data_IF_927789019244
#
_entry.id   IF_927789019244
#
_cell.length_a   1.000
_cell.length_b   1.000
_cell.length_c   1.000
_cell.angle_alpha   90.00
_cell.angle_beta   90.00
_cell.angle_gamma   90.00
#
_symmetry.space_group_name_H-M   'P 1'
#
loop_
_entity.id
_entity.type
_entity.pdbx_description
1 polymer ?
#
# COMPACT_ATOMS: atom_id res chain seq x y z
N UNK A 1 15.44 -1.34 -26.25
CA UNK A 1 14.38 -2.08 -26.24
C UNK A 1 13.66 -2.16 -24.57
N UNK A 2 14.48 -1.98 -23.54
CA UNK A 2 14.47 -2.40 -22.25
C UNK A 2 12.92 -1.89 -21.03
N UNK A 3 12.90 -0.25 -21.89
CA UNK A 3 12.05 0.76 -21.04
C UNK A 3 10.87 0.51 -21.55
N UNK A 4 10.46 -0.92 -22.75
CA UNK A 4 9.08 -0.56 -23.49
C UNK A 4 8.26 -1.83 -22.78
N UNK A 5 8.76 -2.46 -21.43
CA UNK A 5 7.60 -3.96 -21.44
C UNK A 5 8.34 -3.98 -19.64
N UNK A 6 7.28 -3.71 -19.00
CA UNK A 6 6.64 -3.19 -17.26
C UNK A 6 8.16 -2.67 -16.89
N UNK A 7 7.19 -1.92 -15.47
CA UNK A 7 7.85 -0.72 -14.73
C UNK A 7 8.85 -1.77 -13.97
N UNK A 8 9.03 -3.26 -13.88
CA UNK A 8 9.90 -4.24 -13.71
C UNK A 8 10.83 -5.14 -13.76
N UNK A 9 12.46 -4.82 -13.64
CA UNK A 9 13.21 -5.73 -13.77
C UNK A 9 12.52 -7.42 -13.40
N UNK A 10 13.02 -8.06 -14.32
CA UNK A 10 13.14 -9.21 -14.46
C UNK A 10 13.32 -9.97 -13.00
N UNK A 11 12.88 -10.88 -12.51
CA UNK A 11 12.83 -11.47 -10.86
C UNK A 11 14.56 -12.31 -10.81
N UNK A 12 14.69 -12.49 -11.84
CA UNK A 12 16.12 -13.40 -11.65
C UNK A 12 17.17 -12.31 -11.86
N UNK A 13 17.16 -11.15 -12.67
CA UNK A 13 17.66 -9.44 -12.30
C UNK A 13 17.77 -8.79 -11.49
N UNK A 14 16.61 -9.27 -10.25
CA UNK A 14 16.54 -7.96 -9.34
C UNK A 14 17.10 -8.92 -8.02
N UNK A 15 17.53 -10.51 -8.14
CA UNK A 15 17.83 -10.44 -7.10
C UNK A 15 19.55 -10.99 -7.30
N UNK A 16 19.84 -11.06 -8.59
CA UNK A 16 21.11 -10.49 -8.65
C UNK A 16 21.63 -8.86 -7.95
N UNK A 17 20.91 -8.29 -8.73
CA UNK A 17 21.30 -6.77 -7.78
C UNK A 17 21.06 -6.55 -6.03
N UNK A 18 19.79 -7.57 -5.55
CA UNK A 18 20.02 -7.60 -3.98
C UNK A 18 21.30 -8.21 -3.44
N UNK A 19 21.89 -9.34 -4.39
CA UNK A 19 23.06 -9.98 -4.11
C UNK A 19 24.33 -9.25 -3.55
N UNK A 20 24.48 -7.74 -4.55
CA UNK A 20 25.64 -7.39 -4.11
C UNK A 20 25.70 -6.64 -3.13
N UNK A 21 26.02 -6.68 -2.00
CA UNK A 21 26.17 -6.17 -0.73
C UNK A 21 26.74 -4.62 -0.80
N UNK A 22 28.25 -4.38 -1.10
CA UNK A 22 29.09 -3.46 -1.14
C UNK A 22 28.68 -2.54 -2.58
N UNK A 23 29.39 -1.45 -2.64
CA UNK A 23 28.90 -0.58 -3.96
C UNK A 23 30.40 -1.06 -4.43
N UNK A 24 30.09 -1.29 -6.27
CA UNK A 24 30.52 -2.24 -7.11
C UNK A 24 31.31 -0.91 -8.55
N UNK A 25 31.84 -0.59 -8.74
CA UNK A 25 32.35 0.25 -10.23
C UNK A 25 33.16 -0.93 -11.27
N UNK A 26 31.82 -1.09 -11.82
CA UNK A 26 32.52 -2.16 -12.94
C UNK A 26 32.55 -1.37 -14.31
N UNK A 27 33.68 -1.32 -14.56
CA UNK A 27 34.31 -0.97 -16.29
C UNK A 27 34.30 -1.87 -16.91
N UNK A 28 33.26 -2.30 -18.17
CA UNK A 28 33.25 -2.93 -19.05
C UNK A 28 34.15 -2.90 -20.27
N UNK A 29 35.45 -3.27 -20.29
CA UNK A 29 36.53 -2.87 -21.69
C UNK A 29 36.39 -4.03 -22.46
N UNK A 30 35.30 -4.69 -22.52
CA UNK A 30 35.31 -5.63 -24.28
C UNK A 30 33.63 -5.71 -24.12
N UNK A 31 33.19 -5.56 -25.96
CA UNK A 31 31.91 -5.61 -26.58
C UNK A 31 31.41 -6.93 -26.03
N UNK A 32 31.38 -8.03 -25.06
CA UNK A 32 30.75 -8.57 -25.07
C UNK A 32 30.26 -9.27 -23.54
N UNK A 33 30.40 -8.99 -22.42
CA UNK A 33 30.40 -8.87 -20.80
C UNK A 33 29.39 -8.15 -20.51
N UNK A 34 28.16 -7.94 -20.65
CA UNK A 34 26.84 -6.92 -19.77
C UNK A 34 26.75 -7.92 -18.97
N UNK A 35 27.41 -6.80 -17.26
CA UNK A 35 27.00 -7.08 -16.25
C UNK A 35 25.52 -7.86 -16.02
N UNK A 36 24.60 -7.14 -16.52
CA UNK A 36 23.08 -7.43 -16.83
C UNK A 36 22.20 -8.46 -17.60
N UNK A 37 22.96 -9.19 -18.50
CA UNK A 37 22.48 -9.70 -19.19
C UNK A 37 23.08 -10.58 -20.40
N UNK A 38 23.84 -11.84 -20.66
CA UNK A 38 24.56 -12.23 -22.05
C UNK A 38 24.08 -11.79 -23.34
N UNK A 39 22.63 -11.91 -23.36
CA UNK A 39 21.29 -11.94 -24.56
C UNK A 39 21.05 -10.39 -24.80
N UNK A 40 20.91 -9.56 -23.52
CA UNK A 40 20.58 -8.16 -24.51
C UNK A 40 20.68 -7.07 -23.24
N UNK A 41 21.77 -6.48 -23.33
CA UNK A 41 21.91 -5.32 -22.36
C UNK A 41 21.53 -4.21 -22.08
N UNK A 42 20.19 -4.26 -21.20
CA UNK A 42 19.61 -3.13 -21.06
C UNK A 42 20.35 -2.00 -20.49
N UNK A 43 21.77 -1.85 -20.19
CA UNK A 43 22.43 -1.00 -19.96
C UNK A 43 23.95 -0.87 -20.46
N UNK A 44 24.18 -0.25 -21.95
CA UNK A 44 25.13 -1.06 -22.85
C UNK A 44 26.11 0.23 -22.65
N UNK A 45 26.55 0.23 -21.06
CA UNK A 45 27.21 1.92 -21.32
C UNK A 45 28.63 1.08 -20.82
N UNK A 46 29.62 1.70 -21.14
CA UNK A 46 31.22 1.47 -20.65
C UNK A 46 31.59 1.45 -18.93
N UNK A 47 31.12 2.16 -18.63
CA UNK A 47 31.27 2.38 -16.94
C UNK A 47 29.79 2.20 -16.39
N UNK A 48 29.40 1.76 -15.37
CA UNK A 48 28.37 1.25 -14.60
C UNK A 48 28.78 1.11 -13.06
N UNK A 49 28.32 2.55 -12.15
CA UNK A 49 28.24 1.99 -10.71
C UNK A 49 26.73 1.28 -10.54
N UNK A 50 27.05 0.55 -9.60
CA UNK A 50 25.77 -0.28 -8.22
C UNK A 50 26.24 -0.08 -7.18
N UNK A 51 25.29 0.96 -6.75
CA UNK A 51 25.61 1.27 -5.20
C UNK A 51 24.12 0.39 -4.67
N UNK A 52 23.90 -0.33 -3.38
CA UNK A 52 23.36 -0.92 -2.46
C UNK A 52 22.50 0.69 -1.75
N UNK A 53 21.48 0.58 -1.40
CA UNK A 53 20.71 1.28 -0.86
C UNK A 53 20.54 0.93 0.52
N UNK A 54 20.63 0.87 2.17
CA UNK A 54 20.55 0.15 2.80
C UNK A 54 19.44 1.49 4.33
N UNK A 55 18.82 0.81 4.87
CA UNK A 55 18.27 1.52 5.67
C UNK A 55 17.54 0.83 7.07
N UNK A 56 18.20 1.10 8.62
CA UNK A 56 17.93 0.32 9.80
C UNK A 56 18.50 -1.05 9.65
N UNK A 57 19.85 -1.28 8.70
CA UNK A 57 20.16 -3.04 8.57
C UNK A 57 19.29 -3.61 7.88
N UNK A 58 18.24 -2.96 7.06
CA UNK A 58 17.43 -3.94 5.83
C UNK A 58 18.23 -3.32 4.56
N UNK A 59 18.02 -3.88 3.64
CA UNK A 59 18.65 -3.97 2.13
C UNK A 59 17.18 -3.47 1.87
N UNK A 60 16.85 -2.15 1.33
CA UNK A 60 16.26 -1.81 0.88
C UNK A 60 15.74 -1.73 -0.91
N UNK A 61 17.11 -1.55 -1.74
CA UNK A 61 16.88 -1.27 -2.85
C UNK A 61 18.51 -1.23 -3.55
N UNK A 62 18.21 -1.44 -4.90
CA UNK A 62 20.18 -0.54 -5.72
C UNK A 62 19.75 0.27 -6.21
N UNK A 63 20.82 1.52 -6.39
CA UNK A 63 21.04 2.56 -7.44
C UNK A 63 21.87 2.10 -8.45
N UNK A 64 21.50 2.03 -9.66
CA UNK A 64 22.44 1.23 -11.04
C UNK A 64 23.18 3.29 -11.31
N UNK A 65 23.63 3.52 -11.70
CA UNK A 65 24.63 4.83 -12.64
C UNK A 65 25.19 4.03 -13.63
N UNK A 66 25.13 4.71 -14.54
CA UNK A 66 25.71 4.62 -15.73
C UNK A 66 26.23 5.56 -16.84
N UNK A 67 27.34 5.56 -17.15
CA UNK A 67 27.73 6.60 -18.04
C UNK A 67 28.55 5.96 -19.10
N UNK A 68 28.14 6.32 -20.68
CA UNK A 68 29.10 6.27 -21.73
C UNK A 68 30.68 6.97 -21.67
N UNK A 69 30.03 7.28 -21.51
CA UNK A 69 31.51 8.48 -22.20
C UNK A 69 32.77 8.93 -20.86
N UNK A 70 31.90 8.96 -19.68
CA UNK A 70 33.36 8.95 -18.82
C UNK A 70 33.30 8.06 -17.75
N UNK A 71 34.61 7.78 -17.07
CA UNK A 71 34.64 6.75 -16.06
C UNK A 71 33.98 7.57 -15.10
N UNK A 72 33.28 6.76 -14.22
CA UNK A 72 33.15 7.40 -13.07
C UNK A 72 33.86 7.16 -11.76
N UNK A 73 34.50 8.58 -11.12
CA UNK A 73 35.82 9.23 -10.26
C UNK A 73 35.03 8.75 -8.90
N UNK A 74 36.40 8.21 -7.93
CA UNK A 74 36.15 7.98 -6.60
C UNK A 74 35.20 9.40 -5.82
N UNK A 75 35.73 9.96 -6.42
CA UNK A 75 34.76 11.42 -5.79
C UNK A 75 33.02 11.47 -6.46
N UNK A 76 32.74 11.68 -7.42
CA UNK A 76 31.74 10.93 -8.07
C UNK A 76 30.66 9.18 -7.21
N UNK A 77 31.81 8.00 -7.07
CA UNK A 77 31.09 7.50 -5.96
C UNK A 77 30.77 8.25 -4.62
N UNK A 78 31.57 8.02 -3.67
CA UNK A 78 31.46 9.02 -2.81
C UNK A 78 30.24 9.68 -2.41
N UNK A 79 29.83 10.63 -3.84
CA UNK A 79 28.92 11.58 -3.80
C UNK A 79 27.25 10.47 -3.88
N UNK A 80 27.51 9.73 -5.17
CA UNK A 80 26.75 8.71 -5.18
C UNK A 80 26.40 7.50 -3.71
N UNK A 81 27.28 7.50 -2.62
CA UNK A 81 26.94 6.35 -2.06
C UNK A 81 26.41 7.36 -0.59
N UNK A 82 26.46 8.68 -0.53
CA UNK A 82 25.86 9.57 0.15
C UNK A 82 24.42 9.98 -0.08
N UNK A 83 23.97 9.84 -1.38
CA UNK A 83 22.70 10.09 -2.39
C UNK A 83 22.50 8.79 -1.90
N UNK A 84 22.74 7.36 -2.23
CA UNK A 84 22.28 6.08 -1.60
C UNK A 84 21.57 6.53 -0.30
N UNK A 85 22.09 6.74 0.80
CA UNK A 85 22.20 7.02 1.95
C UNK A 85 20.73 7.89 2.46
N UNK A 86 20.62 9.16 1.66
CA UNK A 86 19.71 10.01 1.74
C UNK A 86 18.47 9.25 1.34
N UNK A 87 18.61 8.44 -0.11
CA UNK A 87 17.80 7.88 -0.53
C UNK A 87 16.88 6.59 0.51
N UNK A 88 17.81 6.20 1.21
CA UNK A 88 17.36 5.06 2.20
C UNK A 88 16.50 5.63 3.65
N UNK A 89 17.40 6.96 3.77
CA UNK A 89 16.24 7.31 4.57
C UNK A 89 15.02 7.76 4.52
N UNK A 90 15.13 8.78 3.02
CA UNK A 90 13.82 8.95 2.27
C UNK A 90 12.46 7.31 1.92
N UNK A 91 13.41 6.47 1.70
CA UNK A 91 12.18 5.37 1.61
C UNK A 91 11.74 4.63 3.19
N UNK A 92 12.90 4.88 4.06
CA UNK A 92 12.07 4.45 5.35
C UNK A 92 10.73 5.42 5.73
N UNK A 93 11.38 6.61 5.73
CA UNK A 93 10.57 7.75 6.50
C UNK A 93 8.91 7.15 5.69
N UNK A 94 8.83 7.10 4.27
CA UNK A 94 7.45 6.45 3.46
C UNK A 94 7.58 5.58 3.83
N UNK A 95 8.10 4.27 4.32
CA UNK A 95 7.28 3.01 5.02
C UNK A 95 6.87 3.47 6.54
N UNK A 96 7.37 3.78 7.67
CA UNK A 96 6.78 4.25 8.72
C UNK A 96 6.10 5.34 8.77
N UNK A 97 5.62 5.93 7.63
CA UNK A 97 4.46 7.48 7.14
C UNK A 97 3.17 5.75 7.10
N UNK A 98 3.53 4.90 6.11
CA UNK A 98 2.68 4.58 5.57
C UNK A 98 2.14 3.43 6.95
N UNK A 99 3.05 2.68 7.56
CA UNK A 99 2.59 1.74 8.73
C UNK A 99 1.60 2.43 9.67
N UNK A 100 2.22 3.83 10.09
CA UNK A 100 1.51 4.76 10.62
C UNK A 100 -0.02 4.97 10.35
N UNK A 101 0.31 5.33 9.52
CA UNK A 101 -1.87 6.01 8.75
C UNK A 101 -2.59 4.06 8.40
N UNK A 102 -1.81 3.14 8.20
CA UNK A 102 -2.21 2.00 8.01
C UNK A 102 -3.17 1.69 9.82
N UNK A 103 -1.75 1.53 10.61
CA UNK A 103 -2.78 1.29 12.19
C UNK A 103 -3.53 2.52 12.63
N UNK A 104 -3.40 4.20 12.30
CA UNK A 104 -4.56 5.06 12.48
C UNK A 104 -5.79 4.66 12.23
N UNK A 105 -5.58 4.01 11.07
CA UNK A 105 -7.60 3.67 10.02
C UNK A 105 -7.61 2.79 10.83
N UNK A 106 -6.73 1.69 11.13
CA UNK A 106 -7.55 0.43 11.96
C UNK A 106 -7.60 1.07 13.03
N UNK A 107 -6.85 1.57 14.04
CA UNK A 107 -7.63 2.18 15.50
C UNK A 107 -9.10 2.77 15.58
N UNK A 108 -9.12 3.65 14.16
CA UNK A 108 -10.46 4.41 13.99
C UNK A 108 -11.33 3.31 13.75
N UNK A 109 -11.48 2.42 13.01
CA UNK A 109 -12.31 1.23 13.25
C UNK A 109 -12.68 0.72 13.90
N UNK A 110 -11.84 0.25 14.86
CA UNK A 110 -11.81 -0.31 16.15
C UNK A 110 -12.52 0.41 17.06
N UNK A 111 -12.36 1.46 17.29
CA UNK A 111 -12.86 2.55 18.22
C UNK A 111 -14.65 2.53 18.03
N UNK A 112 -14.51 2.92 16.76
CA UNK A 112 -16.04 2.64 16.14
C UNK A 112 -17.16 1.43 16.34
N UNK A 113 -16.57 0.15 16.08
CA UNK A 113 -17.04 -0.99 16.48
C UNK A 113 -17.03 -1.06 18.11
N UNK A 114 -16.22 -0.57 18.73
CA UNK A 114 -16.62 -0.76 20.20
C UNK A 114 -17.86 0.31 20.90
N UNK A 115 -17.69 1.13 20.31
CA UNK A 115 -18.91 2.35 20.55
C UNK A 115 -20.19 1.65 20.24
N UNK A 116 -20.27 0.72 19.29
CA UNK A 116 -21.51 0.12 19.05
C UNK A 116 -22.11 -0.82 19.90
N UNK A 117 -23.14 -0.51 20.06
CA UNK A 117 -24.23 -1.95 20.82
C UNK A 117 -24.11 -3.37 19.90
N UNK A 118 -24.48 -4.84 20.12
CA UNK A 118 -24.64 -5.59 19.01
C UNK A 118 -25.96 -5.28 18.30
N UNK A 119 -27.38 -4.80 18.31
CA UNK A 119 -28.05 -4.67 17.60
C UNK A 119 -27.24 -3.46 16.19
N UNK A 120 -26.29 -2.58 16.70
CA UNK A 120 -26.27 -1.78 15.51
C UNK A 120 -25.61 -2.23 14.63
N UNK A 121 -24.61 -3.00 15.45
CA UNK A 121 -22.74 -3.71 14.21
C UNK A 121 -23.88 -4.76 13.34
N UNK A 122 -24.57 -5.77 13.86
CA UNK A 122 -25.66 -5.93 13.10
C UNK A 122 -26.12 -5.84 11.64
N UNK A 123 -26.87 -3.78 11.94
CA UNK A 123 -27.27 -3.65 10.94
C UNK A 123 -25.91 -2.99 10.28
N UNK A 124 -25.06 -3.00 10.99
CA UNK A 124 -23.94 -2.40 9.57
C UNK A 124 -23.20 -3.33 8.70
N UNK A 125 -23.46 -4.70 9.30
CA UNK A 125 -23.01 -6.01 8.14
C UNK A 125 -24.17 -5.77 7.14
N UNK A 126 -25.39 -5.87 7.46
CA UNK A 126 -26.26 -6.23 6.65
C UNK A 126 -26.23 -4.84 5.66
N UNK A 127 -26.25 -3.75 6.16
CA UNK A 127 -26.11 -2.33 4.91
C UNK A 127 -25.09 -3.13 4.37
N UNK A 128 -23.82 -3.27 4.94
CA UNK A 128 -22.80 -3.26 3.80
C UNK A 128 -22.71 -4.47 2.68
N UNK A 129 -22.86 -5.60 3.13
CA UNK A 129 -23.73 -6.91 2.18
C UNK A 129 -24.43 -6.27 1.39
N UNK A 130 -25.23 -5.48 1.44
CA UNK A 130 -26.05 -4.62 0.36
C UNK A 130 -25.80 -3.59 -0.38
N UNK A 131 -24.51 -3.73 -0.57
CA UNK A 131 -23.67 -2.34 -1.13
C UNK A 131 -23.05 -3.21 -1.85
N UNK A 132 -22.84 -2.70 -3.05
CA UNK A 132 -22.39 -3.54 -4.49
C UNK A 132 -20.77 -2.44 -4.24
N UNK A 133 -20.03 -2.74 -3.41
CA UNK A 133 -18.67 -3.16 -3.75
C UNK A 133 -18.21 -1.81 -2.37
N UNK A 134 -17.21 -0.75 -2.34
CA UNK A 134 -17.25 0.35 -1.49
C UNK A 134 -18.13 1.52 -1.32
N UNK A 135 -18.94 1.26 -2.69
CA UNK A 135 -19.93 2.51 -2.24
C UNK A 135 -21.47 2.34 -2.93
N UNK A 136 -22.64 2.85 -2.62
CA UNK A 136 -23.69 2.66 -2.80
C UNK A 136 -24.91 3.25 -2.14
N UNK A 137 -26.23 3.52 -2.56
CA UNK A 137 -27.31 4.04 -2.12
C UNK A 137 -28.26 2.78 -1.25
N UNK A 138 -28.27 3.09 0.01
CA UNK A 138 -29.10 2.44 1.32
C UNK A 138 -30.51 3.09 1.40
N UNK A 139 -31.24 2.19 1.40
CA UNK A 139 -32.86 2.60 1.71
C UNK A 139 -32.47 1.90 3.59
N UNK A 140 -33.01 2.75 4.43
CA UNK A 140 -32.59 2.35 5.53
C UNK A 140 -33.95 1.87 6.26
N UNK A 141 -35.08 1.86 5.41
CA UNK A 141 -36.37 1.88 6.05
C UNK A 141 -36.48 0.32 5.36
N UNK A 142 -35.80 -0.47 4.17
CA UNK A 142 -35.81 -1.90 3.71
C UNK A 142 -35.10 -2.64 4.21
N UNK A 143 -33.48 -1.92 5.17
CA UNK A 143 -33.27 -3.15 5.78
C UNK A 143 -33.53 -2.87 7.17
N UNK A 144 -34.12 -2.27 7.75
CA UNK A 144 -35.03 -2.22 9.08
C UNK A 144 -36.21 -3.74 8.96
N UNK A 145 -37.26 -3.30 8.27
CA UNK A 145 -37.68 -4.00 7.55
C UNK A 145 -37.48 -5.76 7.76
N UNK A 146 -36.36 -5.93 7.15
CA UNK A 146 -35.38 -6.97 6.92
C UNK A 146 -34.51 -7.77 7.99
N UNK A 147 -34.10 -7.01 8.37
CA UNK A 147 -33.40 -7.32 9.63
C UNK A 147 -34.08 -7.66 11.29
N UNK A 148 -35.43 -6.61 11.20
CA UNK A 148 -36.49 -6.89 12.30
C UNK A 148 -36.01 -5.69 13.34
N UNK A 149 -35.00 -4.51 12.97
CA UNK A 149 -34.70 -3.90 13.67
C UNK A 149 -35.39 -2.33 13.53
N UNK A 150 -35.33 -1.60 14.55
CA UNK A 150 -36.16 0.17 14.56
C UNK A 150 -35.16 0.67 13.35
N UNK A 151 -35.41 1.31 12.46
CA UNK A 151 -34.88 3.06 11.71
C UNK A 151 -33.63 3.78 12.50
N UNK A 152 -34.30 3.65 13.73
CA UNK A 152 -33.56 4.88 14.52
C UNK A 152 -31.80 3.93 14.79
N UNK A 153 -31.78 2.42 15.46
CA UNK A 153 -30.34 1.97 15.29
C UNK A 153 -29.76 2.01 13.98
N UNK A 154 -30.40 2.22 12.63
CA UNK A 154 -29.61 2.16 12.11
C UNK A 154 -28.88 3.30 11.69
N UNK A 155 -29.53 4.69 11.93
CA UNK A 155 -29.50 5.79 11.75
C UNK A 155 -27.99 6.20 12.39
N UNK A 156 -28.51 5.92 14.04
CA UNK A 156 -27.42 5.97 14.49
C UNK A 156 -26.18 4.97 14.33
N UNK A 157 -25.96 3.57 14.16
CA UNK A 157 -25.27 3.26 13.87
C UNK A 157 -24.20 3.82 12.56
N UNK A 158 -25.25 4.28 11.60
CA UNK A 158 -24.06 5.07 10.82
C UNK A 158 -23.58 6.61 10.63
N UNK A 159 -24.68 7.13 11.63
CA UNK A 159 -23.80 8.24 12.28
C UNK A 159 -22.49 8.23 12.89
N UNK A 160 -22.38 6.39 13.84
CA UNK A 160 -21.59 6.73 14.84
C UNK A 160 -20.34 6.17 13.86
N UNK A 161 -20.16 5.30 12.63
CA UNK A 161 -19.55 5.31 11.75
C UNK A 161 -18.33 6.59 11.21
N UNK A 162 -19.21 7.13 10.76
CA UNK A 162 -19.11 8.46 10.27
C UNK A 162 -18.11 9.35 11.23
N UNK A 163 -18.97 9.47 12.40
CA UNK A 163 -17.91 10.42 13.62
C UNK A 163 -16.84 9.40 13.75
N UNK A 164 -16.09 8.51 13.34
CA UNK A 164 -15.33 8.06 13.47
C UNK A 164 -14.70 8.15 11.68
N UNK A 165 -15.14 8.91 10.89
CA UNK A 165 -14.13 8.75 9.92
C UNK A 165 -14.26 7.62 9.02
N UNK A 166 -14.63 6.82 9.42
CA UNK A 166 -15.01 5.07 8.37
C UNK A 166 -15.69 5.35 7.53
N UNK A 167 -17.09 5.85 7.44
CA UNK A 167 -17.35 5.83 6.72
C UNK A 167 -18.32 7.93 5.82
N UNK A 168 -18.39 7.79 4.76
CA UNK A 168 -18.98 9.58 4.32
C UNK A 168 -20.67 9.35 3.93
N UNK A 169 -21.37 9.52 4.51
CA UNK A 169 -22.80 9.42 4.63
C UNK A 169 -23.21 10.78 3.79
N UNK A 170 -24.31 10.49 3.10
CA UNK A 170 -25.12 11.96 2.29
C UNK A 170 -26.32 11.44 2.32
N UNK A 171 -27.28 12.33 2.79
CA UNK A 171 -28.94 12.37 3.06
C UNK A 171 -29.19 12.23 1.39
N UNK A 172 -30.19 11.76 0.97
CA UNK A 172 -30.32 11.86 -0.93
C UNK A 172 -32.46 12.13 0.13
N UNK A 173 -32.90 12.27 1.16
CA UNK A 173 -34.38 12.22 1.81
C UNK A 173 -35.03 10.99 1.34
N UNK A 174 -35.81 11.13 0.57
CA UNK A 174 -37.09 9.35 0.34
C UNK A 174 -36.27 8.99 -0.41
N UNK A 175 -35.34 9.01 -1.07
CA UNK A 175 -34.80 8.19 -2.30
C UNK A 175 -33.69 6.82 -1.31
N UNK A 176 -33.14 7.58 0.00
CA UNK A 176 -32.26 6.76 0.72
C UNK A 176 -30.79 7.88 1.34
N UNK A 177 -30.14 6.83 2.07
CA UNK A 177 -28.71 7.18 2.14
C UNK A 177 -27.74 7.11 0.97
N UNK A 178 -26.55 8.05 0.67
CA UNK A 178 -25.88 7.33 -0.49
C UNK A 178 -24.42 7.27 0.78
N UNK A 179 -24.47 6.04 0.41
CA UNK A 179 -22.86 5.67 1.67
C UNK A 179 -21.39 5.53 0.73
N UNK A 180 -20.59 5.94 1.23
CA UNK A 180 -18.78 5.70 0.92
C UNK A 180 -18.21 5.02 2.11
N UNK A 181 -17.53 4.06 1.85
CA UNK A 181 -16.42 3.32 2.98
C UNK A 181 -15.43 4.03 2.71
N UNK A 182 -14.91 5.23 3.37
CA UNK A 182 -13.32 5.45 3.31
C UNK A 182 -11.98 4.59 3.52
N UNK A 183 -12.61 3.74 4.25
CA UNK A 183 -11.31 2.69 5.07
C UNK A 183 -11.61 1.38 4.73
N UNK A 184 -11.00 0.71 4.17
CA UNK A 184 -11.39 -0.96 3.46
C UNK A 184 -10.88 -1.64 4.56
N UNK A 185 -10.32 -1.39 5.70
CA UNK A 185 -10.11 -2.04 7.08
C UNK A 185 -11.44 -2.21 7.68
N UNK A 186 -12.48 -1.76 7.34
CA UNK A 186 -13.58 -2.06 8.26
C UNK A 186 -14.65 -3.50 7.70
N UNK A 187 -14.36 -3.97 6.68
CA UNK A 187 -14.94 -4.89 6.26
C UNK A 187 -14.06 -6.30 6.66
N UNK A 188 -12.56 -6.14 6.81
CA UNK A 188 -11.61 -7.18 7.28
C UNK A 188 -12.20 -7.19 9.38
N UNK A 189 -12.02 -6.55 9.52
CA UNK A 189 -12.62 -6.08 11.21
C UNK A 189 -13.84 -6.54 11.15
N UNK A 190 -14.96 -6.22 10.54
CA UNK A 190 -16.06 -6.99 10.80
C UNK A 190 -15.95 -8.61 10.35
N UNK A 191 -15.53 -8.93 9.34
CA UNK A 191 -15.23 -10.20 9.45
C UNK A 191 -14.59 -11.42 10.15
N UNK A 192 -13.86 -10.68 10.92
CA UNK A 192 -13.12 -11.26 12.28
C UNK A 192 -13.66 -11.62 13.12
N UNK A 193 -14.42 -10.59 13.72
CA UNK A 193 -16.07 -10.84 14.55
C UNK A 193 -16.76 -11.31 13.98
N UNK A 194 -17.69 -11.31 12.58
CA UNK A 194 -18.74 -12.70 12.73
C UNK A 194 -18.01 -14.18 12.27
N UNK A 195 -16.44 -14.38 12.15
CA UNK A 195 -15.80 -15.78 11.87
C UNK A 195 -15.77 -16.21 13.30
N UNK A 196 -15.54 -15.22 14.29
CA UNK A 196 -15.45 -15.72 15.74
C UNK A 196 -16.85 -15.98 16.28
N UNK A 197 -17.96 -15.38 15.50
CA UNK A 197 -19.17 -15.36 16.37
C UNK A 197 -19.94 -16.90 15.66
N UNK A 198 -19.61 -17.21 14.74
CA UNK A 198 -19.76 -18.37 13.78
C UNK A 198 -19.28 -19.77 14.61
N UNK A 199 -18.35 -19.62 15.30
CA UNK A 199 -17.78 -20.79 16.37
C UNK A 199 -18.03 -20.88 17.81
N UNK A 200 -19.12 -20.59 18.04
CA UNK A 200 -19.40 -20.47 19.33
C UNK A 200 -21.26 -20.74 19.30
#
# INVERSE_FOLDING_TARGET
>A
HVLAFSERFPESYNQKLLSILDTQNIMTDTESSCIFSPNECPLPERYVAVLPIYGWGERLGTIALASAAKKITDEALILAEFGAMVVGMGVMLLKVKRAETEDKNTANVQIALKAMSFSELKSVIHILNELEGSEGLVVASRVADRVGITRSVIVNALRKLESANVIQSKSLGMKGTYIRVLNDSLLDELNKMDCKKRRI
#
